data_IF_128616880327
#
_entry.id   IF_128616880327
#
_cell.length_a   1.000
_cell.length_b   1.000
_cell.length_c   1.000
_cell.angle_alpha   90.00
_cell.angle_beta   90.00
_cell.angle_gamma   90.00
#
_symmetry.space_group_name_H-M   'P 1'
#
loop_
_entity.id
_entity.type
_entity.pdbx_description
1 polymer ?
#
# COMPACT_ATOMS: atom_id res chain seq x y z
N UNK A 1 -15.48 15.87 -13.75
CA UNK A 1 -14.66 16.85 -12.72
C UNK A 1 -14.53 15.42 -11.66
N UNK A 2 -15.47 14.87 -10.66
CA UNK A 2 -15.17 14.36 -9.44
C UNK A 2 -14.01 13.24 -9.50
N UNK A 3 -13.69 12.57 -10.91
CA UNK A 3 -12.46 11.98 -11.00
C UNK A 3 -11.08 12.77 -10.67
N UNK A 4 -11.30 13.84 -11.31
CA UNK A 4 -10.62 15.02 -11.65
C UNK A 4 -10.20 15.61 -10.08
N UNK A 5 -11.08 15.71 -9.22
CA UNK A 5 -10.88 16.02 -7.61
C UNK A 5 -10.46 15.22 -6.77
N UNK A 6 -10.71 13.91 -6.84
CA UNK A 6 -10.14 12.55 -6.38
C UNK A 6 -8.79 12.42 -6.49
N UNK A 7 -8.16 12.81 -7.81
CA UNK A 7 -6.58 12.52 -8.03
C UNK A 7 -6.12 13.59 -7.60
N UNK A 8 -6.80 15.09 -7.31
CA UNK A 8 -6.10 16.17 -6.65
C UNK A 8 -6.16 15.33 -4.92
N UNK A 9 -7.27 14.97 -4.46
CA UNK A 9 -7.13 15.16 -2.80
C UNK A 9 -5.94 13.63 -2.64
N UNK A 10 -5.96 13.07 -3.36
CA UNK A 10 -5.17 12.16 -3.50
C UNK A 10 -2.97 12.63 -3.67
N UNK A 11 -2.90 13.40 -4.54
CA UNK A 11 -2.14 14.15 -4.35
C UNK A 11 -1.48 15.19 -3.22
N UNK A 12 -2.35 15.58 -2.55
CA UNK A 12 -2.12 16.41 -1.41
C UNK A 12 -2.20 15.46 -0.54
N UNK A 13 -2.81 13.96 -0.45
CA UNK A 13 -2.43 13.38 0.96
C UNK A 13 -1.31 12.82 0.74
N UNK A 14 -0.36 12.82 -0.34
CA UNK A 14 0.68 11.89 -0.88
C UNK A 14 1.61 13.44 -0.16
N UNK A 15 1.24 14.60 -0.76
CA UNK A 15 2.40 15.14 -0.41
C UNK A 15 2.24 15.58 1.48
N UNK A 16 1.42 15.77 1.98
CA UNK A 16 1.50 15.53 3.19
C UNK A 16 2.14 14.64 4.17
N UNK A 17 1.68 13.52 3.51
CA UNK A 17 2.73 11.97 4.33
C UNK A 17 4.51 12.05 3.53
N UNK A 18 4.42 12.65 2.45
CA UNK A 18 5.49 12.87 2.21
C UNK A 18 6.37 13.77 2.96
N UNK A 19 5.69 14.77 3.74
CA UNK A 19 6.28 15.73 4.35
C UNK A 19 6.32 15.01 6.03
N UNK A 20 5.49 14.57 6.12
CA UNK A 20 5.11 13.98 7.82
C UNK A 20 6.65 12.62 8.11
N UNK A 21 6.85 11.84 6.54
CA UNK A 21 7.61 10.88 6.62
C UNK A 21 8.87 11.73 6.95
N UNK A 22 9.27 12.43 6.77
CA UNK A 22 10.65 13.31 6.56
C UNK A 22 10.72 13.90 8.06
N UNK A 23 9.31 14.28 8.67
CA UNK A 23 9.66 14.89 10.00
C UNK A 23 9.57 13.75 10.86
N UNK A 24 9.35 12.11 11.12
CA UNK A 24 9.34 11.09 11.67
C UNK A 24 10.82 10.64 11.21
N UNK A 25 11.51 10.18 9.72
CA UNK A 25 12.64 10.01 9.71
C UNK A 25 13.48 11.24 10.85
N UNK A 26 13.54 12.31 10.37
CA UNK A 26 14.23 13.46 11.42
C UNK A 26 14.11 12.71 13.03
N UNK A 27 13.22 12.70 13.50
CA UNK A 27 12.65 12.17 15.07
C UNK A 27 13.31 10.69 15.34
N UNK A 28 13.57 9.94 14.14
CA UNK A 28 13.93 8.92 13.95
C UNK A 28 15.89 8.96 14.45
N UNK A 29 16.40 10.00 13.71
CA UNK A 29 18.04 10.50 13.69
C UNK A 29 17.98 10.87 15.26
N UNK A 30 17.06 11.36 15.64
CA UNK A 30 17.27 12.69 17.17
C UNK A 30 16.80 11.08 18.17
N UNK A 31 15.94 10.45 18.33
CA UNK A 31 16.15 9.37 18.97
C UNK A 31 17.34 8.23 19.24
N UNK A 32 17.81 7.97 17.54
CA UNK A 32 19.58 7.62 17.83
C UNK A 32 20.40 8.16 18.42
N UNK A 33 20.49 9.48 18.49
CA UNK A 33 21.49 10.11 18.85
C UNK A 33 21.47 10.23 20.74
N UNK A 34 20.44 10.41 20.82
CA UNK A 34 19.88 10.04 22.55
C UNK A 34 20.83 8.85 23.09
N UNK A 35 20.64 7.84 22.37
CA UNK A 35 21.05 6.50 22.43
C UNK A 35 22.87 6.27 22.79
N UNK A 36 23.06 7.19 21.55
CA UNK A 36 24.62 6.86 20.72
C UNK A 36 25.19 7.96 21.15
N UNK A 37 25.10 9.02 21.42
CA UNK A 37 25.82 10.90 21.53
C UNK A 37 27.08 10.83 20.68
N UNK A 38 26.64 10.45 19.77
CA UNK A 38 27.66 10.17 18.15
C UNK A 38 26.85 11.26 17.17
N UNK A 39 27.36 12.60 16.97
CA UNK A 39 26.88 13.57 15.69
C UNK A 39 27.23 12.37 14.45
N UNK A 40 27.83 11.15 14.10
CA UNK A 40 27.94 10.95 12.98
C UNK A 40 26.67 10.01 12.86
N UNK A 41 25.99 9.77 13.98
CA UNK A 41 24.26 9.16 13.38
C UNK A 41 23.17 10.00 12.44
N UNK A 42 23.78 11.49 12.04
CA UNK A 42 23.06 12.58 11.72
C UNK A 42 23.69 11.94 10.11
N UNK A 43 24.19 11.52 9.74
CA UNK A 43 25.17 11.39 8.35
C UNK A 43 24.81 9.70 7.74
N UNK A 44 23.35 9.75 6.92
CA UNK A 44 23.82 8.44 5.86
C UNK A 44 24.12 8.12 5.02
N UNK A 45 25.28 7.12 5.03
CA UNK A 45 26.11 6.79 3.86
C UNK A 45 25.68 6.07 3.41
N UNK A 46 24.88 6.24 2.31
CA UNK A 46 24.67 5.26 0.89
C UNK A 46 26.12 4.69 0.35
N UNK A 47 27.39 4.85 0.33
CA UNK A 47 28.26 4.18 0.58
C UNK A 47 28.53 2.62 1.31
N UNK A 48 27.92 2.99 2.53
CA UNK A 48 28.08 2.05 3.42
C UNK A 48 27.11 0.74 2.95
N UNK A 49 27.54 -0.53 2.70
CA UNK A 49 27.46 -1.28 1.63
C UNK A 49 25.68 -1.50 2.84
N UNK A 50 25.62 -1.74 4.33
CA UNK A 50 24.54 -2.32 4.92
C UNK A 50 23.59 -1.33 4.62
N UNK A 51 23.96 0.26 4.61
CA UNK A 51 22.55 1.06 4.18
C UNK A 51 22.16 0.84 2.71
N UNK A 52 23.09 1.05 1.92
CA UNK A 52 22.82 0.71 0.79
C UNK A 52 21.80 -0.56 0.14
N UNK A 53 22.04 -1.82 0.73
CA UNK A 53 20.89 -2.89 1.13
C UNK A 53 20.00 -2.46 1.51
N UNK A 54 19.95 -1.77 2.79
CA UNK A 54 18.70 -1.76 3.66
C UNK A 54 17.77 -0.54 2.48
N UNK A 55 18.45 0.16 1.93
CA UNK A 55 17.88 0.90 0.82
C UNK A 55 16.86 0.46 -0.02
N UNK A 56 17.93 -0.81 -0.77
CA UNK A 56 17.19 -1.54 -1.76
C UNK A 56 16.11 -2.30 -1.58
N UNK A 57 16.28 -2.55 -0.43
CA UNK A 57 14.84 -3.35 0.22
C UNK A 57 13.75 -2.30 0.82
N UNK A 58 14.21 -1.07 1.04
CA UNK A 58 13.52 -0.27 1.05
C UNK A 58 12.72 -0.22 -0.01
N UNK A 59 13.14 -0.13 -1.40
CA UNK A 59 12.06 0.63 -2.66
C UNK A 59 11.35 -1.34 -3.03
N UNK A 60 12.24 -2.47 -2.83
CA UNK A 60 11.36 -3.29 -2.88
C UNK A 60 10.13 -3.86 -2.46
N UNK A 61 10.34 -3.40 -0.74
CA UNK A 61 8.88 -3.44 -0.08
C UNK A 61 7.83 -2.91 -0.64
N UNK A 62 8.23 -1.36 -1.39
CA UNK A 62 7.36 -0.56 -2.03
C UNK A 62 6.53 -1.29 -3.55
N UNK A 63 7.66 -1.86 -3.90
CA UNK A 63 6.50 -2.54 -5.13
C UNK A 63 6.04 -3.97 -5.07
N UNK A 64 6.60 -4.31 -3.96
CA UNK A 64 6.46 -5.79 -3.35
C UNK A 64 4.74 -5.52 -2.55
N UNK A 65 4.44 -4.75 -2.01
CA UNK A 65 3.00 -4.12 -1.24
C UNK A 65 2.58 -4.40 -2.48
N UNK A 66 2.85 -3.28 -3.44
CA UNK A 66 2.23 -2.80 -4.55
C UNK A 66 1.57 -4.39 -5.33
N UNK A 67 2.20 -5.04 -5.55
CA UNK A 67 2.04 -5.94 -6.60
C UNK A 67 1.55 -7.41 -5.32
N UNK A 68 0.91 -7.22 -3.99
CA UNK A 68 -0.01 -8.06 -2.88
C UNK A 68 -1.03 -7.36 -3.54
N UNK A 69 -0.93 -6.01 -3.54
CA UNK A 69 -2.44 -5.31 -3.41
C UNK A 69 -3.19 -5.70 -4.94
N UNK A 70 -2.34 -5.19 -5.81
CA UNK A 70 -3.12 -5.75 -7.19
C UNK A 70 -3.64 -6.87 -7.13
N UNK A 71 -2.88 -8.07 -7.06
CA UNK A 71 -2.90 -9.32 -6.60
C UNK A 71 -4.32 -9.83 -5.91
N UNK A 72 -4.56 -9.44 -5.08
CA UNK A 72 -5.54 -9.10 -3.93
C UNK A 72 -7.06 -8.77 -4.78
N UNK A 73 -6.39 -7.21 -5.33
CA UNK A 73 -7.53 -6.84 -6.10
C UNK A 73 -8.49 -7.78 -7.26
N UNK A 74 -7.53 -8.18 -8.17
CA UNK A 74 -7.77 -9.26 -9.34
C UNK A 74 -8.21 -10.36 -8.90
N UNK A 75 -8.18 -11.23 -7.82
CA UNK A 75 -8.41 -12.10 -7.30
C UNK A 75 -10.50 -12.41 -6.54
N UNK A 76 -10.23 -11.15 -5.73
CA UNK A 76 -11.71 -10.09 -5.73
C UNK A 76 -12.57 -10.15 -6.65
N UNK A 77 -11.84 -9.24 -7.96
CA UNK A 77 -12.94 -9.30 -9.27
C UNK A 77 -12.98 -10.33 -10.00
N UNK A 78 -12.51 -11.06 -9.65
CA UNK A 78 -12.42 -12.71 -10.48
C UNK A 78 -13.82 -12.97 -9.94
N UNK A 79 -13.90 -13.00 -8.53
CA UNK A 79 -15.00 -13.95 -7.86
C UNK A 79 -16.41 -12.93 -7.70
N UNK A 80 -16.37 -11.68 -8.03
CA UNK A 80 -17.53 -10.77 -8.32
C UNK A 80 -17.90 -11.03 -9.72
N UNK A 81 -17.08 -11.41 -10.88
CA UNK A 81 -17.69 -11.50 -12.17
C UNK A 81 -18.31 -12.89 -11.97
N UNK A 82 -17.83 -13.76 -11.46
CA UNK A 82 -18.33 -15.30 -10.95
C UNK A 82 -19.46 -15.22 -10.73
N UNK A 83 -19.77 -14.61 -9.86
CA UNK A 83 -21.38 -14.00 -9.27
C UNK A 83 -22.15 -13.28 -10.20
N UNK A 84 -21.83 -12.26 -10.50
CA UNK A 84 -22.45 -11.26 -11.51
C UNK A 84 -23.04 -12.32 -12.54
N UNK A 85 -21.85 -13.38 -13.02
CA UNK A 85 -22.30 -14.60 -14.21
C UNK A 85 -23.39 -15.31 -14.04
N UNK A 86 -23.39 -15.94 -12.55
CA UNK A 86 -24.05 -16.74 -12.10
C UNK A 86 -25.75 -16.38 -11.84
N UNK A 87 -25.94 -14.89 -11.23
CA UNK A 87 -26.91 -14.20 -10.65
C UNK A 87 -27.78 -14.26 -12.41
N UNK A 88 -27.23 -13.86 -13.84
CA UNK A 88 -27.57 -13.50 -15.12
C UNK A 88 -28.43 -14.59 -15.61
N UNK A 89 -26.98 -15.63 -15.45
CA UNK A 89 -27.43 -17.12 -15.71
C UNK A 89 -28.64 -17.57 -15.08
N UNK A 90 -28.67 -17.63 -13.73
CA UNK A 90 -29.66 -18.23 -13.14
C UNK A 90 -31.04 -17.74 -13.06
N UNK A 91 -31.12 -16.20 -13.18
CA UNK A 91 -32.28 -15.04 -13.34
C UNK A 91 -32.31 -13.87 -14.55
N UNK A 92 -32.43 -14.87 -15.78
CA UNK A 92 -32.40 -13.78 -17.21
C UNK A 92 -33.04 -12.33 -16.79
N UNK A 93 -34.40 -12.63 -15.56
CA UNK A 93 -35.18 -11.54 -15.73
C UNK A 93 -34.81 -10.59 -14.99
N UNK A 94 -33.47 -10.29 -14.54
CA UNK A 94 -32.51 -9.54 -14.16
C UNK A 94 -32.36 -8.28 -15.09
N UNK A 95 -32.00 -9.34 -16.18
CA UNK A 95 -32.10 -7.94 -17.79
C UNK A 95 -33.14 -7.87 -18.66
N UNK A 96 -33.87 -8.50 -18.17
CA UNK A 96 -35.57 -7.88 -18.44
C UNK A 96 -35.48 -6.57 -18.87
N UNK A 97 -35.51 -6.08 -20.28
CA UNK A 97 -35.43 -4.71 -20.87
C UNK A 97 -37.25 -4.16 -20.33
N UNK A 98 -38.46 -4.57 -19.84
CA UNK A 98 -39.31 -4.37 -19.27
C UNK A 98 -39.56 -4.10 -17.83
N UNK A 99 -39.54 -2.84 -17.57
CA UNK A 99 -39.34 -2.17 -16.33
C UNK A 99 -40.11 -3.42 -14.95
N UNK A 100 -41.51 -3.65 -15.54
CA UNK A 100 -42.42 -4.42 -14.63
C UNK A 100 -41.94 -5.47 -14.62
N UNK A 101 -40.90 -6.33 -14.80
CA UNK A 101 -41.13 -7.74 -15.04
C UNK A 101 -39.68 -7.83 -14.55
N UNK A 102 -38.64 -6.60 -14.06
CA UNK A 102 -37.27 -6.66 -13.50
C UNK A 102 -37.26 -7.30 -12.28
N UNK A 103 -36.59 -7.94 -11.82
CA UNK A 103 -35.95 -8.50 -10.49
C UNK A 103 -35.10 -8.24 -10.02
N UNK A 104 -34.96 -7.58 -9.03
CA UNK A 104 -33.59 -7.30 -8.22
C UNK A 104 -32.59 -8.05 -7.79
N UNK A 105 -31.38 -7.85 -8.35
CA UNK A 105 -30.32 -8.83 -8.29
C UNK A 105 -29.60 -8.68 -6.68
N UNK A 106 -28.78 -9.95 -6.21
CA UNK A 106 -28.81 -10.03 -4.79
C UNK A 106 -27.55 -9.18 -4.65
N UNK A 107 -27.58 -7.94 -4.21
CA UNK A 107 -26.85 -7.15 -4.14
C UNK A 107 -25.83 -7.64 -2.43
N UNK A 108 -26.58 -8.33 -1.69
CA UNK A 108 -25.54 -8.46 -0.28
C UNK A 108 -24.99 -9.80 -0.82
N UNK A 109 -24.94 -10.21 -1.43
CA UNK A 109 -23.89 -10.90 -1.90
C UNK A 109 -22.54 -10.67 -2.37
N UNK A 110 -22.69 -9.86 -3.55
CA UNK A 110 -21.89 -9.03 -3.99
C UNK A 110 -21.02 -8.36 -3.16
N UNK A 111 -21.40 -7.70 -1.94
CA UNK A 111 -20.95 -6.78 -1.24
C UNK A 111 -20.10 -7.90 -0.14
N UNK A 112 -20.93 -9.16 -0.07
CA UNK A 112 -19.54 -9.86 0.85
C UNK A 112 -18.60 -10.92 0.66
N UNK A 113 -18.86 -11.01 -0.42
CA UNK A 113 -17.50 -11.03 -1.60
C UNK A 113 -16.77 -10.09 -1.70
N UNK A 114 -16.86 -9.11 -1.79
CA UNK A 114 -15.84 -8.31 -1.89
C UNK A 114 -15.68 -7.60 -0.33
N UNK A 115 -16.53 -8.04 0.42
CA UNK A 115 -15.74 -7.73 2.09
C UNK A 115 -14.94 -8.65 2.36
N UNK A 116 -15.79 -9.87 2.22
CA UNK A 116 -14.29 -11.05 2.91
C UNK A 116 -12.77 -10.84 2.06
N UNK A 117 -13.11 -10.85 0.58
CA UNK A 117 -12.13 -11.03 0.08
C UNK A 117 -11.21 -9.45 0.12
N UNK A 118 -11.47 -8.78 0.74
CA UNK A 118 -10.67 -7.43 1.18
C UNK A 118 -9.69 -7.84 2.88
N UNK A 119 -10.51 -8.09 3.83
CA UNK A 119 -10.01 -8.36 4.90
C UNK A 119 -9.15 -9.26 4.75
N UNK A 120 -9.51 -10.26 3.98
CA UNK A 120 -8.25 -12.01 4.01
C UNK A 120 -7.00 -11.12 3.76
N UNK A 121 -7.28 -10.28 2.08
CA UNK A 121 -6.56 -10.38 1.32
C UNK A 121 -5.18 -8.96 1.86
N UNK A 122 -5.78 -8.19 2.88
CA UNK A 122 -5.26 -7.03 3.33
C UNK A 122 -3.71 -7.50 4.69
N UNK A 123 -3.88 -8.55 5.47
CA UNK A 123 -4.00 -9.43 6.40
C UNK A 123 -2.27 -9.18 5.65
N UNK A 124 -1.67 -9.82 4.68
CA UNK A 124 -0.74 -9.60 4.34
C UNK A 124 0.62 -8.72 3.65
N UNK A 125 -0.19 -8.02 3.06
CA UNK A 125 0.55 -6.51 3.28
C UNK A 125 0.72 -5.90 4.33
N UNK A 126 -0.30 -5.85 5.02
CA UNK A 126 0.44 -5.09 6.73
C UNK A 126 1.04 -5.84 7.30
N UNK A 127 1.16 -6.99 7.79
CA UNK A 127 1.97 -7.75 7.82
C UNK A 127 3.43 -7.50 7.78
N UNK A 128 3.97 -7.20 6.28
CA UNK A 128 5.06 -6.77 5.45
C UNK A 128 5.19 -5.61 5.91
N UNK A 129 4.72 -4.85 5.70
CA UNK A 129 4.83 -3.25 6.06
C UNK A 129 4.97 -3.38 7.14
N UNK A 130 4.83 -3.67 8.60
CA UNK A 130 5.20 -3.42 9.72
C UNK A 130 6.56 -4.53 10.29
N UNK A 131 6.32 -5.36 9.92
CA UNK A 131 7.65 -6.60 10.14
C UNK A 131 9.13 -6.20 9.38
N UNK A 132 8.96 -5.63 7.92
CA UNK A 132 10.20 -5.25 7.46
C UNK A 132 11.23 -3.94 8.04
N UNK A 133 10.32 -3.05 8.40
CA UNK A 133 11.46 -2.00 9.17
C UNK A 133 12.23 -2.75 10.38
N UNK A 134 11.37 -3.37 11.28
CA UNK A 134 11.69 -4.10 12.37
C UNK A 134 12.82 -4.82 12.14
N UNK A 135 12.41 -6.51 11.07
CA UNK A 135 13.44 -6.68 11.31
C UNK A 135 15.01 -6.07 10.36
N UNK A 136 14.44 -4.96 9.55
CA UNK A 136 16.18 -4.29 8.70
C UNK A 136 16.73 -3.59 9.76
N UNK A 137 15.66 -2.48 10.79
CA UNK A 137 16.20 -2.50 12.40
C UNK A 137 17.32 -3.03 13.45
N UNK A 138 16.69 -4.46 13.58
CA UNK A 138 17.33 -5.72 14.46
C UNK A 138 18.61 -6.21 13.20
N UNK A 139 18.66 -6.20 12.19
CA UNK A 139 18.99 -7.26 11.43
C UNK A 139 20.85 -6.08 11.25
N UNK A 140 20.28 -5.16 10.23
CA UNK A 140 21.28 -4.71 9.67
C UNK A 140 21.54 -3.60 10.47
N UNK A 141 21.02 -3.23 11.44
CA UNK A 141 21.17 -2.04 12.55
C UNK A 141 20.54 -0.79 12.25
N UNK A 142 20.45 -0.15 13.11
CA UNK A 142 19.61 1.53 13.16
C UNK A 142 20.34 2.58 12.29
N UNK A 143 21.30 2.01 11.70
CA UNK A 143 21.69 3.39 10.36
C UNK A 143 21.37 2.60 9.37
N UNK A 144 21.31 1.65 9.11
CA UNK A 144 20.86 0.59 7.64
C UNK A 144 19.36 1.18 7.91
N UNK A 145 18.39 1.03 8.98
CA UNK A 145 17.20 1.11 8.81
C UNK A 145 16.91 2.81 8.08
N UNK A 146 17.70 3.83 8.38
CA UNK A 146 17.87 5.10 8.08
C UNK A 146 17.69 5.29 6.75
N UNK A 147 18.56 4.41 5.82
CA UNK A 147 18.48 4.17 4.65
C UNK A 147 17.23 3.60 3.88
N UNK A 148 16.30 3.12 4.63
CA UNK A 148 15.33 1.65 4.09
C UNK A 148 14.16 3.13 4.43
N UNK A 149 14.57 3.47 5.08
CA UNK A 149 12.95 4.64 5.12
C UNK A 149 12.97 5.72 4.52
N UNK A 150 14.27 6.68 4.17
CA UNK A 150 14.01 7.66 3.41
C UNK A 150 14.61 7.28 1.43
N UNK A 151 14.48 5.85 1.29
CA UNK A 151 14.69 6.05 0.28
C UNK A 151 13.44 4.86 -0.17
N UNK A 152 12.74 4.32 0.75
CA UNK A 152 11.63 3.31 0.79
C UNK A 152 10.37 4.33 0.51
N UNK A 153 10.82 5.26 1.28
CA UNK A 153 9.64 6.75 1.23
C UNK A 153 9.41 7.55 -0.01
N UNK A 154 11.08 8.02 -0.53
CA UNK A 154 11.03 8.17 -1.95
C UNK A 154 10.72 7.47 -3.15
N UNK A 155 10.98 6.31 -3.36
CA UNK A 155 10.58 5.13 -3.95
C UNK A 155 8.66 5.13 -4.03
N UNK A 156 8.13 5.38 -2.09
CA UNK A 156 6.77 5.10 -2.12
C UNK A 156 5.74 6.25 -2.82
N UNK A 157 6.79 7.25 -2.43
CA UNK A 157 6.16 9.28 -3.04
C UNK A 157 5.77 8.66 -4.77
N UNK A 158 7.07 8.55 -5.60
CA UNK A 158 7.25 8.33 -6.68
C UNK A 158 6.19 7.10 -7.52
N UNK A 159 5.78 5.84 -6.90
CA UNK A 159 4.82 5.01 -7.47
C UNK A 159 3.58 5.59 -7.27
N UNK A 160 3.27 5.72 -5.97
CA UNK A 160 2.27 6.32 -5.48
C UNK A 160 1.20 7.96 -6.17
N UNK A 161 2.47 8.91 -7.01
CA UNK A 161 1.85 9.30 -8.04
C UNK A 161 1.89 8.60 -9.20
N UNK A 162 2.27 7.98 -9.64
CA UNK A 162 2.73 7.31 -11.08
C UNK A 162 0.95 6.42 -10.98
N UNK A 163 1.16 5.62 -9.95
CA UNK A 163 -0.85 4.76 -9.64
C UNK A 163 -1.79 5.75 -9.85
N UNK A 164 -1.77 7.42 -8.76
CA UNK A 164 -2.73 8.05 -9.29
C UNK A 164 -2.92 8.87 -10.81
N UNK A 165 -1.90 9.55 -11.61
CA UNK A 165 -2.87 10.36 -12.78
C UNK A 165 -2.56 9.10 -13.51
#
# INVERSE_FOLDING_TARGET
VGNTTKALTKGYGIGSAALAAFLLFSAYLDVLYSFKHNPAVYVVDLSNITVFIAALIGITLIFFFSALAIRAVGAAAKRMIEEVRRQFKENPKIMAENPADRVEPDYARCVDISTRGALRAMILPGIVAVLTPIAVGVILGPQAEAGLLMVGTMGGIVLALFLNN
#
